data_IF_787441523111
#
_entry.id   IF_787441523111
#
_cell.length_a   1.000
_cell.length_b   1.000
_cell.length_c   1.000
_cell.angle_alpha   90.00
_cell.angle_beta   90.00
_cell.angle_gamma   90.00
#
_symmetry.space_group_name_H-M   'P 1'
#
loop_
_entity.id
_entity.type
_entity.pdbx_description
1 polymer ?
#
# COMPACT_ATOMS: atom_id res chain seq x y z
N UNK A 1 20.99 6.95 14.28
CA UNK A 1 19.97 7.81 13.48
C UNK A 1 19.20 6.32 12.69
N UNK A 2 18.06 6.33 13.31
CA UNK A 2 17.34 5.42 12.81
C UNK A 2 16.48 5.63 12.05
N UNK A 3 16.78 4.75 11.00
CA UNK A 3 16.43 4.39 9.59
C UNK A 3 14.63 4.30 9.90
N UNK A 4 13.93 5.83 9.56
CA UNK A 4 12.56 5.56 9.40
C UNK A 4 12.04 5.13 8.04
N UNK A 5 11.77 3.75 8.31
CA UNK A 5 11.12 2.78 7.03
C UNK A 5 9.97 3.77 6.63
N UNK A 6 9.94 4.25 5.62
CA UNK A 6 9.02 5.33 5.09
C UNK A 6 7.68 4.09 4.40
N UNK A 7 6.31 4.51 4.52
CA UNK A 7 5.60 3.84 3.48
C UNK A 7 5.19 5.08 2.19
N UNK A 8 5.17 4.24 0.58
CA UNK A 8 5.17 5.01 -0.63
C UNK A 8 4.19 5.97 -0.16
N UNK A 9 4.09 7.49 -0.63
CA UNK A 9 3.14 8.01 -1.26
C UNK A 9 1.93 7.43 -2.21
N UNK A 10 2.64 6.62 -3.02
CA UNK A 10 1.52 5.78 -3.90
C UNK A 10 0.83 5.36 -3.41
N UNK A 11 0.96 4.31 -1.76
CA UNK A 11 -0.59 3.77 -1.45
C UNK A 11 -1.39 4.63 -0.48
N UNK A 12 -1.21 6.44 -0.73
CA UNK A 12 -1.53 7.26 0.19
C UNK A 12 -2.73 7.67 -0.72
N UNK A 13 -1.80 7.84 -1.75
CA UNK A 13 -2.44 8.33 -3.47
C UNK A 13 -4.09 7.30 -3.59
N UNK A 14 -3.79 5.56 -3.54
CA UNK A 14 -4.63 5.05 -3.82
C UNK A 14 -5.46 4.81 -2.56
N UNK A 15 -5.45 5.08 -1.58
CA UNK A 15 -6.58 5.27 -0.59
C UNK A 15 -7.49 6.59 -0.72
N UNK A 16 -6.78 7.81 -0.92
CA UNK A 16 -7.73 8.94 -1.03
C UNK A 16 -8.08 8.68 -2.24
N UNK A 17 -7.87 8.10 -3.59
CA UNK A 17 -8.37 7.67 -4.90
C UNK A 17 -9.98 7.29 -4.55
N UNK A 18 -9.94 5.91 -3.87
CA UNK A 18 -10.97 5.05 -3.38
C UNK A 18 -12.24 6.15 -2.79
N UNK A 19 -11.65 7.09 -1.80
CA UNK A 19 -12.20 7.79 -0.83
C UNK A 19 -13.54 9.04 -1.23
N UNK A 20 -12.34 9.49 -2.77
CA UNK A 20 -12.54 10.37 -3.77
C UNK A 20 -13.73 10.04 -4.37
N UNK A 21 -13.99 8.77 -4.69
CA UNK A 21 -14.78 7.97 -5.81
C UNK A 21 -15.85 7.64 -4.72
N UNK A 22 -15.92 7.66 -3.64
CA UNK A 22 -17.13 7.74 -2.77
C UNK A 22 -17.64 8.71 -2.19
N UNK A 23 -17.12 10.01 -2.90
CA UNK A 23 -17.51 11.46 -2.46
C UNK A 23 -17.28 11.96 -0.94
N UNK A 24 -15.89 11.17 -0.26
CA UNK A 24 -15.57 11.35 1.11
C UNK A 24 -14.81 12.59 1.08
N UNK A 25 -14.72 13.43 1.89
CA UNK A 25 -13.88 14.88 2.05
C UNK A 25 -12.52 14.06 2.20
N UNK A 26 -11.18 14.31 1.23
CA UNK A 26 -10.02 13.40 1.33
C UNK A 26 -8.86 14.67 2.08
N UNK A 27 -9.17 16.05 1.66
CA UNK A 27 -8.55 16.90 2.38
C UNK A 27 -8.91 16.83 4.11
N UNK A 28 -10.41 16.93 4.48
CA UNK A 28 -10.42 16.59 6.19
C UNK A 28 -9.43 15.44 6.20
N UNK A 29 -9.59 14.35 5.49
CA UNK A 29 -9.05 12.71 6.34
C UNK A 29 -7.82 13.21 6.04
N UNK A 30 -7.58 13.64 5.04
CA UNK A 30 -5.34 14.12 5.09
C UNK A 30 -5.16 14.55 6.39
N UNK A 31 -5.45 16.02 6.54
CA UNK A 31 -5.60 16.65 7.59
C UNK A 31 -5.92 16.25 8.92
N UNK A 32 -6.88 15.11 9.53
CA UNK A 32 -7.16 13.76 10.44
C UNK A 32 -5.99 13.00 10.20
N UNK A 33 -5.31 12.03 9.50
CA UNK A 33 -3.78 11.84 9.50
C UNK A 33 -2.91 12.57 9.77
N UNK A 34 -2.55 13.65 9.78
CA UNK A 34 -1.65 15.08 10.21
C UNK A 34 -1.02 14.60 8.91
N UNK A 35 -1.24 14.39 7.43
CA UNK A 35 -0.69 15.11 6.24
C UNK A 35 -0.58 15.93 5.80
N UNK A 36 0.22 16.56 5.30
CA UNK A 36 0.01 17.76 3.95
C UNK A 36 -0.44 17.19 2.93
N UNK A 37 -0.92 18.15 2.03
CA UNK A 37 -1.02 18.15 0.47
C UNK A 37 0.36 17.78 0.09
N UNK A 38 1.07 18.87 -0.21
CA UNK A 38 2.06 18.77 0.05
C UNK A 38 2.84 17.13 -0.07
N UNK A 39 2.94 16.97 1.49
CA UNK A 39 4.16 16.10 1.19
C UNK A 39 3.47 14.93 0.49
N UNK A 40 2.38 14.82 -0.51
CA UNK A 40 1.70 13.64 -1.27
C UNK A 40 2.46 14.52 -2.80
N UNK A 41 3.13 15.31 -2.97
CA UNK A 41 3.31 16.21 -4.49
C UNK A 41 4.84 15.06 -4.73
N UNK A 42 5.73 14.78 -4.19
CA UNK A 42 7.06 13.93 -4.66
C UNK A 42 6.50 12.51 -4.69
N UNK A 43 5.91 11.95 -5.91
CA UNK A 43 5.41 10.53 -6.38
C UNK A 43 6.31 9.62 -5.79
N UNK A 44 7.40 9.75 -5.45
CA UNK A 44 8.57 9.10 -5.48
C UNK A 44 9.09 9.23 -3.85
N UNK A 45 8.22 10.00 -3.13
CA UNK A 45 8.62 10.76 -1.64
C UNK A 45 7.73 9.02 -0.39
N UNK A 46 8.20 9.67 0.76
CA UNK A 46 7.79 8.52 1.51
C UNK A 46 6.78 9.14 2.63
N UNK A 47 6.49 8.62 2.84
CA UNK A 47 5.56 8.97 4.42
C UNK A 47 5.88 7.89 5.59
N UNK A 48 5.57 8.71 6.53
CA UNK A 48 6.29 7.57 7.48
C UNK A 48 4.83 6.61 8.25
N UNK A 49 5.19 5.60 8.51
CA UNK A 49 4.43 4.18 8.86
C UNK A 49 3.44 4.69 9.69
N UNK A 50 3.49 5.41 11.21
CA UNK A 50 2.15 6.26 12.05
C UNK A 50 1.21 7.07 10.84
N UNK A 51 1.75 7.70 9.94
CA UNK A 51 0.73 8.80 9.24
C UNK A 51 -0.51 7.82 8.07
N UNK A 52 0.64 6.88 7.53
CA UNK A 52 0.04 6.08 6.59
C UNK A 52 -1.38 4.79 7.24
N UNK A 53 -0.80 4.54 8.50
CA UNK A 53 -2.09 4.11 9.78
C UNK A 53 -3.00 5.09 10.05
N UNK A 54 -2.26 5.94 10.59
CA UNK A 54 -3.86 6.67 10.72
C UNK A 54 -4.34 7.51 9.38
N UNK A 55 -3.96 7.32 8.41
CA UNK A 55 -4.64 7.66 7.17
C UNK A 55 -5.59 6.45 7.23
N UNK A 56 -5.75 4.82 6.98
CA UNK A 56 -6.19 3.75 7.00
C UNK A 56 -7.25 3.66 7.85
N UNK A 57 -6.65 4.09 9.45
CA UNK A 57 -8.22 4.13 10.01
C UNK A 57 -9.27 5.02 9.64
N UNK A 58 -8.64 6.43 9.61
CA UNK A 58 -9.75 7.48 8.87
C UNK A 58 -10.60 7.00 8.05
N UNK A 59 -9.74 6.72 6.80
CA UNK A 59 -10.23 5.79 5.68
C UNK A 59 -11.31 4.76 5.78
N UNK A 60 -11.14 4.04 6.84
CA UNK A 60 -12.40 2.86 7.15
C UNK A 60 -13.48 3.53 7.68
N UNK A 61 -12.92 4.82 8.97
CA UNK A 61 -13.84 5.53 9.39
C UNK A 61 -14.89 6.43 8.65
N UNK A 62 -14.36 6.61 7.66
CA UNK A 62 -15.11 7.70 6.45
C UNK A 62 -15.70 6.82 5.38
N UNK A 63 -15.09 5.59 5.07
CA UNK A 63 -15.15 4.87 4.08
C UNK A 63 -15.97 3.48 3.88
N UNK A 64 -15.75 2.87 5.16
CA UNK A 64 -16.20 1.52 5.55
C UNK A 64 -15.10 0.68 5.50
N UNK A 65 -15.34 -0.69 5.96
CA UNK A 65 -14.43 -1.95 6.09
C UNK A 65 -13.96 -2.24 4.73
N UNK A 66 -14.64 -1.96 3.69
CA UNK A 66 -13.98 -2.12 2.23
C UNK A 66 -13.31 -1.12 1.31
N UNK A 67 -13.18 -0.29 1.92
CA UNK A 67 -12.04 0.68 1.38
C UNK A 67 -10.59 0.08 0.95
N UNK A 68 -10.18 -0.79 1.68
CA UNK A 68 -9.30 -1.41 1.28
C UNK A 68 -9.33 -2.36 -0.50
N UNK A 69 -10.64 -2.65 -0.42
CA UNK A 69 -10.86 -3.29 -2.00
C UNK A 69 -11.12 -2.40 -2.82
N UNK A 70 -12.11 -1.14 -2.59
CA UNK A 70 -11.92 -0.02 -3.39
C UNK A 70 -10.55 0.47 -3.78
N UNK A 71 -9.69 0.82 -2.84
CA UNK A 71 -8.31 1.59 -2.64
C UNK A 71 -7.49 0.38 -4.03
N UNK A 72 -7.44 -1.27 -4.12
CA UNK A 72 -6.99 -1.49 -4.75
C UNK A 72 -7.30 -1.76 -6.07
N UNK A 73 -8.24 -1.45 -6.52
CA UNK A 73 -9.08 -1.21 -7.78
C UNK A 73 -9.54 0.07 -8.46
N UNK A 74 -9.26 1.38 -7.47
CA UNK A 74 -8.67 2.66 -7.96
C UNK A 74 -7.21 3.28 -8.38
N UNK A 75 -6.61 1.58 -8.42
CA UNK A 75 -4.93 1.64 -8.76
C UNK A 75 -4.78 1.31 -10.05
N UNK A 76 -4.30 2.74 -10.65
CA UNK A 76 -4.71 3.12 -11.98
C UNK A 76 -2.81 2.09 -12.50
N UNK A 77 -2.86 1.66 -13.83
CA UNK A 77 -1.71 1.10 -14.30
C UNK A 77 -1.08 2.03 -14.88
N UNK A 78 0.64 1.61 -14.03
CA UNK A 78 1.78 2.38 -13.98
C UNK A 78 2.42 3.27 -12.84
N UNK A 79 1.25 2.63 -11.76
CA UNK A 79 1.33 3.85 -10.25
C UNK A 79 2.63 3.44 -10.03
N UNK A 80 2.94 2.43 -9.91
CA UNK A 80 4.29 1.57 -9.17
C UNK A 80 5.29 1.81 -10.18
N UNK A 81 5.38 2.14 -11.12
CA UNK A 81 6.10 2.62 -12.21
C UNK A 81 7.20 1.25 -12.10
N UNK A 82 8.24 1.15 -11.74
CA UNK A 82 9.36 0.10 -12.37
C UNK A 82 9.24 -1.58 -11.37
N UNK A 83 8.36 -1.17 -10.34
CA UNK A 83 8.29 -2.08 -9.95
C UNK A 83 7.23 -2.79 -10.09
N UNK A 84 6.15 -2.15 -10.95
CA UNK A 84 4.70 -2.75 -11.67
C UNK A 84 5.50 -3.43 -13.22
N UNK A 85 6.60 -2.73 -13.66
CA UNK A 85 6.68 -3.33 -14.91
C UNK A 85 8.03 -4.62 -14.52
N UNK A 86 8.68 -4.49 -13.43
CA UNK A 86 9.32 -5.59 -13.46
C UNK A 86 8.22 -6.97 -12.74
N UNK A 87 7.14 -6.76 -12.12
CA UNK A 87 6.12 -7.38 -11.57
C UNK A 87 5.80 -7.97 -13.11
N UNK A 88 5.12 -7.69 -14.06
CA UNK A 88 4.42 -7.56 -15.29
C UNK A 88 5.09 -8.35 -16.48
N UNK A 89 6.40 -8.03 -15.91
CA UNK A 89 7.09 -8.70 -17.21
C UNK A 89 7.93 -9.81 -16.98
N UNK A 90 7.78 -10.25 -15.92
CA UNK A 90 7.63 -11.48 -15.45
C UNK A 90 7.81 -13.00 -15.75
N UNK A 91 8.56 -13.62 -16.49
CA UNK A 91 7.97 -14.47 -17.13
C UNK A 91 6.98 -15.55 -16.68
N UNK A 92 6.88 -15.94 -15.58
CA UNK A 92 5.44 -16.48 -15.13
C UNK A 92 4.89 -15.35 -13.47
N UNK A 93 3.76 -15.96 -13.01
CA UNK A 93 2.96 -15.65 -12.04
C UNK A 93 3.79 -15.78 -10.83
N UNK A 94 4.56 -16.97 -10.90
CA UNK A 94 5.84 -17.60 -9.29
C UNK A 94 6.69 -16.55 -9.39
N UNK A 95 7.35 -16.16 -11.15
CA UNK A 95 8.47 -15.21 -10.64
C UNK A 95 8.13 -13.64 -10.38
N UNK A 96 6.56 -13.17 -10.82
CA UNK A 96 6.15 -11.83 -10.64
C UNK A 96 5.81 -11.86 -9.35
N UNK A 97 5.64 -13.13 -8.08
CA UNK A 97 5.41 -12.70 -7.06
C UNK A 97 6.55 -12.54 -6.03
N UNK A 98 7.38 -13.39 -6.24
CA UNK A 98 8.63 -13.34 -6.01
C UNK A 98 9.46 -11.71 -6.46
N UNK A 99 9.20 -11.11 -7.38
CA UNK A 99 9.41 -9.62 -7.46
C UNK A 99 8.87 -8.94 -6.93
N UNK A 100 7.34 -8.91 -6.57
CA UNK A 100 6.91 -8.20 -5.93
C UNK A 100 7.60 -8.06 -4.05
N UNK A 101 7.34 -9.73 -3.69
CA UNK A 101 7.77 -9.73 -1.88
C UNK A 101 9.15 -9.10 -1.79
N UNK A 102 10.10 -9.27 -2.77
CA UNK A 102 11.55 -8.63 -3.17
C UNK A 102 11.36 -7.59 -2.82
N UNK A 103 10.59 -6.66 -2.95
CA UNK A 103 10.87 -5.14 -3.69
C UNK A 103 9.66 -4.24 -2.32
N UNK A 104 8.69 -5.35 -1.92
CA UNK A 104 7.85 -5.32 -0.86
C UNK A 104 8.12 -3.87 -0.09
N UNK A 105 9.40 -3.99 0.90
CA UNK A 105 10.06 -2.45 1.49
C UNK A 105 10.00 -1.73 0.44
N UNK A 106 9.80 -1.03 -0.51
CA UNK A 106 10.29 0.03 -1.46
C UNK A 106 8.75 0.85 -1.09
N UNK A 107 7.35 -0.31 -1.02
CA UNK A 107 6.44 0.23 -0.72
C UNK A 107 5.85 0.62 0.71
N UNK A 108 6.62 -0.33 1.51
CA UNK A 108 5.80 -0.42 2.99
C UNK A 108 6.84 0.09 3.94
N UNK A 109 8.42 -0.06 3.41
CA UNK A 109 9.87 0.17 4.33
C UNK A 109 10.30 -0.76 4.57
N UNK A 110 8.98 -2.24 5.07
CA UNK A 110 9.58 -3.44 5.21
C UNK A 110 8.61 -4.44 4.50
N UNK A 111 9.05 -5.70 4.84
CA UNK A 111 8.34 -6.79 4.47
C UNK A 111 7.23 -7.11 4.88
N UNK A 112 6.28 -7.10 4.11
CA UNK A 112 4.94 -7.57 4.67
C UNK A 112 4.26 -8.67 4.15
N UNK A 113 5.26 -9.20 3.02
CA UNK A 113 4.22 -10.05 2.27
C UNK A 113 5.61 -11.24 1.85
N UNK A 114 5.30 -12.78 2.41
CA UNK A 114 6.29 -13.70 2.17
C UNK A 114 5.06 -14.90 1.17
N UNK A 115 6.24 -15.72 0.35
CA UNK A 115 5.70 -16.34 -0.79
C UNK A 115 6.15 -17.94 -0.02
N UNK A 116 5.21 -18.12 -0.46
CA UNK A 116 5.17 -20.17 0.24
C UNK A 116 5.04 -21.06 -0.83
N UNK A 117 5.50 -22.16 -1.62
CA UNK A 117 5.09 -22.79 -2.80
C UNK A 117 4.01 -23.52 -1.52
N UNK A 118 3.51 -24.08 -2.19
CA UNK A 118 2.17 -24.87 -2.11
C UNK A 118 2.19 -26.07 -2.31
N UNK A 119 2.07 -27.44 -1.61
CA UNK A 119 2.15 -28.85 -2.03
C UNK A 119 1.88 -29.34 -3.55
N UNK A 120 0.57 -28.63 -3.71
CA UNK A 120 -0.28 -28.90 -5.02
C UNK A 120 0.38 -28.32 -6.52
N UNK A 121 1.39 -27.40 -6.18
CA UNK A 121 2.36 -26.93 -7.37
C UNK A 121 1.85 -25.33 -7.44
N UNK A 122 0.77 -25.37 -6.09
CA UNK A 122 0.26 -23.66 -6.38
C UNK A 122 1.19 -22.53 -5.63
N UNK A 123 0.88 -21.34 -5.28
CA UNK A 123 1.91 -20.29 -4.89
C UNK A 123 0.75 -19.86 -3.92
N UNK A 124 1.42 -19.62 -2.60
CA UNK A 124 0.92 -19.11 -1.60
C UNK A 124 1.71 -17.48 -1.17
N UNK A 125 0.62 -16.05 -1.05
CA UNK A 125 0.90 -14.89 -0.74
C UNK A 125 -0.04 -14.98 1.02
N UNK A 126 1.39 -14.96 2.30
CA UNK A 126 1.40 -15.03 2.93
C UNK A 126 1.47 -13.43 3.27
N UNK A 127 0.54 -12.24 4.29
CA UNK A 127 0.54 -11.37 4.48
C UNK A 127 0.70 -11.42 5.84
N UNK A 128 2.09 -10.66 6.23
CA UNK A 128 2.67 -11.11 7.75
C UNK A 128 2.51 -9.34 8.35
N UNK A 129 0.66 -9.60 9.32
CA UNK A 129 0.79 -8.58 9.47
C UNK A 129 1.81 -7.77 10.48
N UNK A 130 1.45 -6.64 9.93
CA UNK A 130 3.32 -5.76 10.72
C UNK A 130 2.41 -5.03 11.76
N UNK A 131 1.05 -5.06 12.27
CA UNK A 131 0.32 -4.77 13.50
C UNK A 131 -0.22 -5.72 14.42
N UNK A 132 0.15 -5.17 15.80
CA UNK A 132 -0.18 -6.27 16.37
C UNK A 132 -1.87 -6.83 16.41
N UNK A 133 -2.10 -7.63 16.89
CA UNK A 133 -3.62 -7.97 16.63
C UNK A 133 -4.02 -7.25 17.64
N UNK A 134 -4.79 -6.61 17.35
CA UNK A 134 -5.50 -5.69 18.29
C UNK A 134 -6.91 -6.75 18.88
N UNK A 135 -6.67 -6.86 20.55
CA UNK A 135 -7.02 -7.84 20.95
C UNK A 135 -8.43 -7.99 21.01
#
# INVERSE_FOLDING_TARGET
MGDEEGVSVAIAHAILDALRDQGVDVDATLASAGIAPADLEDLDGLISVAREEALWHEAIRRGGEDIGLHAARSLQRGRFRGLEFAVRSAPSLRDGFAVLVRFDTLLHGREIFSVEADDDGGLRLVYQSPHEEDP
#
